data_IF_581787128396
#
_entry.id   IF_581787128396
#
_cell.length_a   1.000
_cell.length_b   1.000
_cell.length_c   1.000
_cell.angle_alpha   90.00
_cell.angle_beta   90.00
_cell.angle_gamma   90.00
#
_symmetry.space_group_name_H-M   'P 1'
#
loop_
_entity.id
_entity.type
_entity.pdbx_description
1 polymer ?
#
# COMPACT_ATOMS: atom_id res chain seq x y z
N UNK A 1 10.01 -18.14 3.36
CA UNK A 1 11.46 -17.44 3.98
C UNK A 1 11.09 -16.04 3.62
N UNK A 2 10.47 -14.77 4.76
CA UNK A 2 10.61 -13.81 4.88
C UNK A 2 11.82 -12.73 4.27
N UNK A 3 12.29 -11.77 3.66
CA UNK A 3 13.56 -10.69 3.80
C UNK A 3 13.02 -9.51 4.20
N UNK A 4 13.40 -8.84 5.07
CA UNK A 4 12.86 -7.50 5.83
C UNK A 4 13.51 -6.04 5.17
N UNK A 5 12.78 -5.10 4.67
CA UNK A 5 13.65 -4.15 4.29
C UNK A 5 13.34 -2.96 5.12
N UNK A 6 14.21 -2.45 5.65
CA UNK A 6 13.91 -1.35 6.17
C UNK A 6 14.13 0.40 5.74
N UNK A 7 13.52 0.91 5.41
CA UNK A 7 14.19 2.08 4.22
C UNK A 7 13.96 3.33 5.39
N UNK A 8 14.59 4.07 5.62
CA UNK A 8 14.13 5.41 6.55
C UNK A 8 14.51 6.81 5.67
N UNK A 9 13.30 7.61 5.71
CA UNK A 9 13.54 9.05 5.61
C UNK A 9 12.81 10.13 6.52
N UNK A 10 14.24 10.32 7.76
CA UNK A 10 13.38 11.38 8.67
C UNK A 10 14.71 12.51 8.61
N UNK A 11 14.01 13.31 9.70
CA UNK A 11 14.91 14.80 9.97
C UNK A 11 15.93 14.74 10.47
N UNK A 12 17.10 15.35 10.32
CA UNK A 12 18.05 15.05 11.47
C UNK A 12 17.80 15.05 13.08
N UNK A 13 16.90 16.08 13.56
CA UNK A 13 16.29 16.16 14.75
C UNK A 13 15.24 15.11 15.08
N UNK A 14 15.46 14.16 14.35
CA UNK A 14 13.91 13.11 14.18
C UNK A 14 14.65 11.76 15.05
N UNK A 15 14.58 11.03 16.08
CA UNK A 15 14.36 10.41 16.47
C UNK A 15 14.53 9.05 14.85
N UNK A 16 15.59 8.38 15.40
CA UNK A 16 16.18 7.40 13.92
C UNK A 16 15.75 6.36 14.25
N UNK A 17 13.85 6.20 14.35
CA UNK A 17 13.00 4.56 14.95
C UNK A 17 13.37 4.02 13.62
N UNK A 18 13.56 3.58 12.21
CA UNK A 18 14.10 2.51 11.61
C UNK A 18 15.13 1.97 11.47
N UNK A 19 16.54 2.66 12.32
CA UNK A 19 17.39 2.41 12.60
C UNK A 19 17.53 1.32 13.48
N UNK A 20 16.65 1.67 14.70
CA UNK A 20 16.79 1.31 16.10
C UNK A 20 15.90 0.11 16.01
N UNK A 21 14.94 0.02 15.13
CA UNK A 21 14.12 -1.22 14.82
C UNK A 21 14.85 -2.53 14.20
N UNK A 22 16.01 -1.83 12.87
CA UNK A 22 17.01 -2.49 12.31
C UNK A 22 17.86 -3.16 13.57
N UNK A 23 18.44 -2.38 14.29
CA UNK A 23 19.61 -2.81 15.24
C UNK A 23 18.80 -3.98 16.36
N UNK A 24 17.79 -3.92 16.45
CA UNK A 24 17.13 -5.04 17.26
C UNK A 24 16.78 -6.40 16.42
N UNK A 25 16.36 -6.51 15.65
CA UNK A 25 15.83 -7.47 14.00
C UNK A 25 17.34 -7.84 13.58
N UNK A 26 18.13 -7.29 13.30
CA UNK A 26 19.35 -7.91 12.73
C UNK A 26 19.96 -9.44 12.79
N UNK A 27 19.95 -9.72 14.73
CA UNK A 27 19.98 -10.92 14.79
C UNK A 27 19.25 -12.46 14.45
N UNK A 28 17.76 -11.74 14.26
CA UNK A 28 16.67 -12.95 14.18
C UNK A 28 16.26 -13.00 13.07
N UNK A 29 16.96 -12.19 12.00
CA UNK A 29 16.48 -12.37 10.34
C UNK A 29 17.04 -11.89 9.49
N UNK A 30 17.01 -12.48 8.22
CA UNK A 30 17.29 -11.77 7.08
C UNK A 30 16.86 -10.20 6.84
N UNK A 31 17.47 -9.08 7.36
CA UNK A 31 16.94 -7.61 7.08
C UNK A 31 17.86 -7.05 6.40
N UNK A 32 17.70 -5.98 5.79
CA UNK A 32 18.04 -4.94 5.42
C UNK A 32 17.63 -3.61 5.47
N UNK A 33 18.57 -2.35 5.90
CA UNK A 33 18.27 -1.08 6.31
C UNK A 33 19.01 -0.27 5.36
N UNK A 34 18.28 0.73 5.03
CA UNK A 34 19.10 2.13 3.81
C UNK A 34 18.14 3.14 4.26
N UNK A 35 18.80 4.11 4.29
CA UNK A 35 18.39 5.56 4.39
C UNK A 35 18.56 6.07 2.71
N UNK A 36 17.83 7.09 2.67
CA UNK A 36 17.20 7.75 1.20
C UNK A 36 16.80 9.08 1.61
N UNK A 37 17.52 9.98 0.89
CA UNK A 37 17.25 11.48 0.60
C UNK A 37 17.00 12.07 -0.87
N UNK A 38 16.45 11.18 -1.91
CA UNK A 38 15.56 11.69 -2.47
C UNK A 38 14.67 10.30 -3.46
N UNK A 39 13.68 11.06 -4.39
CA UNK A 39 13.02 9.93 -5.19
C UNK A 39 13.76 9.16 -5.92
N UNK A 40 14.47 9.64 -6.44
CA UNK A 40 15.90 8.60 -7.32
C UNK A 40 16.37 7.78 -6.59
N UNK A 41 17.14 7.58 -5.27
CA UNK A 41 17.93 6.70 -4.20
C UNK A 41 16.44 6.00 -3.98
N UNK A 42 15.10 6.51 -3.27
CA UNK A 42 14.06 5.57 -2.80
C UNK A 42 13.76 4.36 -4.07
N UNK A 43 13.61 5.11 -5.14
CA UNK A 43 13.55 4.42 -6.46
C UNK A 43 14.41 3.32 -7.21
N UNK A 44 16.21 3.56 -7.11
CA UNK A 44 17.08 2.64 -6.60
C UNK A 44 17.17 1.28 -6.17
N UNK A 45 16.64 1.92 -4.68
CA UNK A 45 16.42 0.87 -3.80
C UNK A 45 15.16 -0.16 -3.81
N UNK A 46 13.92 0.18 -4.72
CA UNK A 46 12.98 -0.28 -4.86
C UNK A 46 13.26 -1.31 -5.96
N UNK A 47 14.05 -1.01 -7.01
CA UNK A 47 14.65 -1.78 -7.60
C UNK A 47 15.60 -2.64 -7.37
N UNK A 48 16.84 -2.30 -6.42
CA UNK A 48 17.05 -3.45 -5.68
C UNK A 48 16.48 -4.13 -5.43
N UNK A 49 15.51 -3.96 -4.27
CA UNK A 49 14.57 -5.17 -3.36
C UNK A 49 14.09 -5.87 -4.79
N UNK A 50 13.30 -5.36 -5.53
CA UNK A 50 12.44 -6.31 -7.11
C UNK A 50 14.02 -7.21 -7.68
N UNK A 51 15.12 -6.59 -7.56
CA UNK A 51 15.87 -8.21 -7.69
C UNK A 51 16.51 -8.79 -6.92
N UNK A 52 16.66 -8.26 -6.12
CA UNK A 52 16.73 -9.31 -4.62
C UNK A 52 15.67 -10.77 -4.02
N UNK A 53 14.46 -9.58 -4.05
CA UNK A 53 13.60 -10.63 -4.03
C UNK A 53 13.29 -11.71 -5.33
N UNK A 54 13.59 -11.64 -6.77
CA UNK A 54 13.96 -12.73 -7.72
C UNK A 54 14.72 -13.05 -7.36
N UNK A 55 15.57 -13.47 -7.34
CA UNK A 55 16.84 -13.90 -6.75
C UNK A 55 17.01 -15.01 -5.52
N UNK A 56 16.32 -14.07 -4.16
CA UNK A 56 16.24 -14.59 -3.17
C UNK A 56 14.96 -15.43 -3.15
N UNK A 57 13.83 -15.42 -3.82
CA UNK A 57 13.04 -15.64 -4.17
C UNK A 57 11.65 -15.90 -2.46
N UNK A 58 12.45 -14.81 -1.77
CA UNK A 58 11.85 -14.43 -0.59
C UNK A 58 10.84 -13.87 -0.71
N UNK A 59 9.36 -13.49 0.43
CA UNK A 59 8.77 -12.56 0.46
C UNK A 59 8.72 -11.16 0.78
N UNK A 60 9.04 -9.93 0.51
CA UNK A 60 9.42 -8.87 0.43
C UNK A 60 8.70 -8.61 1.79
N UNK A 61 8.95 -7.94 3.12
CA UNK A 61 8.30 -6.54 3.37
C UNK A 61 9.49 -5.29 3.77
N UNK A 62 8.88 -5.00 3.44
CA UNK A 62 9.48 -3.36 3.08
C UNK A 62 8.49 -2.63 4.00
N UNK A 63 9.52 -2.17 4.63
CA UNK A 63 8.96 -1.08 5.87
C UNK A 63 9.56 0.77 5.81
N UNK A 64 8.59 1.34 5.53
CA UNK A 64 9.08 2.42 5.71
C UNK A 64 8.58 3.38 6.66
N UNK A 65 10.34 3.96 7.20
CA UNK A 65 9.76 4.84 8.52
C UNK A 65 10.27 6.49 8.28
N UNK A 66 9.11 7.18 7.79
CA UNK A 66 9.21 8.27 7.14
C UNK A 66 7.44 9.62 7.84
N UNK A 67 7.85 10.58 7.66
CA UNK A 67 6.52 11.68 7.49
C UNK A 67 6.13 10.88 6.24
N UNK A 68 4.98 11.49 6.42
CA UNK A 68 3.29 10.84 5.27
C UNK A 68 2.10 11.65 5.93
N UNK A 69 1.46 11.67 5.21
CA UNK A 69 0.00 12.17 5.43
C UNK A 69 -0.65 11.76 4.34
N UNK A 70 -2.04 12.08 3.93
CA UNK A 70 -3.01 11.67 3.13
C UNK A 70 -2.66 11.21 1.54
N UNK A 71 -1.66 11.93 1.02
CA UNK A 71 -1.31 12.10 -0.15
C UNK A 71 0.51 11.06 -0.87
N UNK A 72 0.63 10.85 0.34
CA UNK A 72 1.87 9.74 0.57
C UNK A 72 3.03 10.16 1.14
N UNK A 73 4.38 9.70 0.80
CA UNK A 73 5.23 9.80 2.13
C UNK A 73 6.28 11.08 1.81
N UNK A 74 6.78 11.48 2.94
CA UNK A 74 7.82 12.88 2.85
C UNK A 74 9.26 11.70 2.71
N UNK A 75 9.89 12.80 1.60
CA UNK A 75 11.08 12.24 1.53
C UNK A 75 12.19 13.54 1.78
N UNK A 76 13.03 13.48 3.03
CA UNK A 76 13.93 14.30 3.65
C UNK A 76 15.13 14.37 2.59
N UNK A 77 15.33 15.38 1.78
CA UNK A 77 16.56 16.00 1.38
C UNK A 77 17.87 16.05 1.98
N UNK A 78 18.78 15.92 1.71
CA UNK A 78 20.45 15.85 1.78
C UNK A 78 20.64 17.62 2.26
N UNK A 79 19.94 18.48 1.53
CA UNK A 79 19.69 20.09 1.87
C UNK A 79 18.32 20.38 3.08
N UNK A 80 18.09 19.18 4.17
CA UNK A 80 17.04 19.32 4.52
C UNK A 80 15.62 20.02 4.29
N UNK A 81 15.51 20.24 2.98
CA UNK A 81 13.95 20.50 2.53
C UNK A 81 13.22 19.11 2.47
N UNK A 82 11.69 18.77 2.25
CA UNK A 82 10.95 17.87 1.93
C UNK A 82 10.42 17.72 0.52
N UNK A 83 10.28 16.55 -0.26
CA UNK A 83 9.75 15.84 -1.12
C UNK A 83 8.69 15.12 -0.85
N UNK A 84 7.35 15.07 -1.75
CA UNK A 84 6.52 14.10 -0.98
C UNK A 84 6.51 13.39 -2.28
N UNK A 85 6.71 11.74 -2.05
CA UNK A 85 5.92 10.85 -3.35
C UNK A 85 4.77 10.23 -2.71
N UNK A 86 4.01 10.61 -3.75
CA UNK A 86 2.52 9.89 -3.49
C UNK A 86 2.51 8.37 -3.77
N UNK A 87 1.15 7.99 -3.34
CA UNK A 87 0.70 6.93 -3.32
C UNK A 87 0.66 5.46 -4.25
N UNK A 88 0.00 6.61 -5.63
CA UNK A 88 0.27 6.50 -6.75
C UNK A 88 1.48 6.20 -7.24
N UNK A 89 2.71 6.77 -6.80
CA UNK A 89 4.06 6.67 -7.41
C UNK A 89 4.71 5.67 -7.12
N UNK A 90 4.58 5.38 -5.27
CA UNK A 90 4.52 4.36 -4.90
C UNK A 90 3.87 2.53 -5.48
N UNK A 91 2.72 2.74 -5.95
CA UNK A 91 1.67 1.75 -6.19
C UNK A 91 2.26 1.37 -7.42
N UNK A 92 2.60 2.28 -8.08
CA UNK A 92 3.76 1.92 -9.24
C UNK A 92 5.23 1.28 -9.42
N UNK A 93 5.94 1.82 -8.45
CA UNK A 93 7.18 1.16 -7.86
C UNK A 93 6.74 -0.32 -7.25
N UNK A 94 6.24 -0.73 -6.04
CA UNK A 94 5.44 -1.70 -5.73
C UNK A 94 4.71 -2.84 -6.86
N UNK A 95 4.21 -2.55 -7.86
CA UNK A 95 3.79 -3.12 -9.17
C UNK A 95 5.32 -4.02 -9.77
N UNK A 96 5.99 -2.93 -10.26
CA UNK A 96 7.23 -3.68 -10.45
C UNK A 96 7.75 -4.40 -9.87
N UNK A 97 7.99 -4.84 -8.46
CA UNK A 97 8.55 -5.77 -7.86
C UNK A 97 7.96 -6.93 -7.82
N UNK A 98 6.53 -6.69 -8.10
CA UNK A 98 5.62 -8.07 -8.31
C UNK A 98 6.02 -8.68 -9.85
N UNK A 99 5.86 -7.84 -10.63
CA UNK A 99 6.05 -8.38 -12.18
C UNK A 99 7.19 -9.10 -12.07
N UNK A 100 8.32 -8.75 -11.74
CA UNK A 100 10.09 -8.75 -11.75
C UNK A 100 10.03 -10.07 -10.80
N UNK A 101 9.28 -10.19 -9.67
CA UNK A 101 9.65 -11.20 -8.93
C UNK A 101 8.82 -12.18 -8.75
N UNK A 102 7.37 -12.17 -9.23
CA UNK A 102 5.99 -13.28 -8.69
C UNK A 102 5.79 -13.10 -7.26
N UNK A 103 6.62 -11.89 -6.82
CA UNK A 103 6.06 -11.65 -5.17
C UNK A 103 5.66 -10.45 -4.77
N UNK A 104 4.46 -10.60 -4.03
CA UNK A 104 3.78 -9.58 -3.40
C UNK A 104 4.50 -8.94 -2.41
N UNK A 105 4.62 -7.57 -2.13
CA UNK A 105 5.11 -7.05 -0.88
C UNK A 105 4.45 -7.47 -0.03
N UNK A 106 4.65 -7.64 1.46
CA UNK A 106 4.05 -6.84 2.44
C UNK A 106 4.47 -4.99 2.91
N UNK A 107 3.48 -4.68 3.46
CA UNK A 107 4.03 -3.31 2.92
C UNK A 107 3.68 -2.52 4.42
N UNK A 108 4.18 -1.74 5.28
CA UNK A 108 4.76 -1.29 6.65
C UNK A 108 4.79 0.26 6.33
N UNK A 109 3.98 0.68 6.94
CA UNK A 109 4.03 2.23 7.08
C UNK A 109 4.59 2.60 8.46
N UNK A 110 5.21 3.18 9.22
CA UNK A 110 5.82 3.83 10.31
C UNK A 110 5.85 5.35 9.84
N UNK A 111 4.96 5.65 9.23
CA UNK A 111 4.37 7.06 9.21
C UNK A 111 3.12 7.97 9.57
N UNK A 112 2.63 9.21 10.16
CA UNK A 112 1.65 9.75 10.24
C UNK A 112 0.46 8.75 9.42
N UNK A 113 -0.70 8.75 9.65
CA UNK A 113 -2.18 8.10 8.88
C UNK A 113 -1.04 7.82 7.55
N UNK A 114 -0.17 6.36 8.23
CA UNK A 114 0.21 5.86 7.01
C UNK A 114 -0.70 4.71 6.31
N UNK A 115 -1.45 4.47 6.88
CA UNK A 115 -2.95 3.35 6.60
C UNK A 115 -3.63 4.13 5.12
N UNK A 116 -3.16 5.62 4.90
CA UNK A 116 -3.48 6.06 3.84
C UNK A 116 -3.18 5.06 2.14
N UNK A 117 -1.91 4.34 2.44
CA UNK A 117 -1.82 3.99 1.32
C UNK A 117 -2.87 2.74 1.68
N UNK A 118 -3.93 2.23 1.75
CA UNK A 118 -5.01 1.71 1.43
C UNK A 118 -5.18 2.30 0.00
N UNK A 119 -5.30 3.56 -0.56
CA UNK A 119 -5.42 4.02 -1.50
C UNK A 119 -4.42 3.57 -2.54
N UNK A 120 -3.89 2.76 -2.18
CA UNK A 120 -2.78 1.63 -3.02
C UNK A 120 -3.70 0.44 -3.55
N UNK A 121 -5.07 0.40 -4.02
CA UNK A 121 -5.51 -0.19 -4.69
C UNK A 121 -6.64 0.20 -5.97
N UNK A 122 -5.40 -0.45 -7.29
CA UNK A 122 -5.58 0.58 -8.66
C UNK A 122 -6.77 -0.19 -8.87
N UNK A 123 -7.61 0.74 -9.80
CA UNK A 123 -8.34 0.22 -10.49
C UNK A 123 -8.00 -0.58 -11.88
N UNK A 124 -8.70 -1.66 -12.74
CA UNK A 124 -7.68 -2.07 -13.56
C UNK A 124 -6.03 -2.30 -13.87
N UNK A 125 -5.30 -2.39 -12.56
CA UNK A 125 -3.91 -2.92 -12.78
C UNK A 125 -4.23 -4.08 -11.37
N UNK A 126 -2.92 -4.94 -11.59
CA UNK A 126 -2.54 -5.79 -10.66
C UNK A 126 -2.03 -4.34 -9.16
N UNK A 127 -2.86 -5.77 -8.26
CA UNK A 127 -2.18 -5.34 -6.65
C UNK A 127 -1.07 -5.38 -6.74
N UNK A 128 0.07 -4.59 -5.87
CA UNK A 128 1.45 -4.33 -5.41
C UNK A 128 1.83 -4.52 -4.50
N UNK A 129 1.11 -5.50 -3.65
CA UNK A 129 1.05 -6.03 -2.38
C UNK A 129 0.24 -7.17 -1.90
N UNK A 130 0.64 -7.69 -0.69
CA UNK A 130 -0.43 -8.69 -0.17
C UNK A 130 -0.67 -8.49 1.24
N UNK A 131 -0.16 -7.23 1.81
CA UNK A 131 -0.48 -6.96 2.95
C UNK A 131 -0.27 -5.67 2.91
N UNK A 132 -1.02 -4.55 3.52
CA UNK A 132 -0.74 -2.94 4.16
C UNK A 132 -1.10 -3.09 5.35
N UNK A 133 -0.15 -2.59 6.51
CA UNK A 133 -0.07 -2.63 7.28
C UNK A 133 0.14 -0.76 8.36
N UNK A 134 0.19 -0.04 8.91
CA UNK A 134 0.06 1.03 9.39
C UNK A 134 -0.58 1.93 10.17
N UNK A 135 -0.61 2.59 10.84
CA UNK A 135 -1.39 3.35 11.99
C UNK A 135 -2.40 4.43 11.03
N UNK A 136 -3.65 4.40 11.49
CA UNK A 136 -4.54 5.02 11.07
C UNK A 136 -4.54 6.30 11.57
N UNK A 137 -3.47 6.72 12.36
CA UNK A 137 -3.63 8.11 13.13
C UNK A 137 -1.80 9.05 13.40
N UNK A 138 -2.16 10.26 13.76
CA UNK A 138 -0.46 10.24 14.37
C UNK A 138 0.06 9.51 15.55
N UNK A 139 1.29 8.99 15.05
CA UNK A 139 1.86 8.05 16.33
C UNK A 139 3.05 9.16 16.55
N UNK A 140 3.31 8.76 18.10
CA UNK A 140 5.08 8.96 18.68
C UNK A 140 5.73 8.22 18.54
N UNK A 141 7.34 8.83 18.16
CA UNK A 141 8.18 7.58 17.97
C UNK A 141 8.44 6.34 18.39
N UNK A 142 8.02 6.35 19.80
CA UNK A 142 8.34 5.53 21.09
C UNK A 142 7.02 4.81 20.94
N UNK A 143 6.04 4.79 20.37
CA UNK A 143 4.42 3.96 20.29
C UNK A 143 5.29 3.43 18.64
N UNK A 144 5.41 4.24 17.70
CA UNK A 144 5.63 3.21 16.51
C UNK A 144 7.10 2.39 16.62
N UNK A 145 7.99 2.75 17.32
CA UNK A 145 8.74 2.01 17.77
C UNK A 145 8.62 0.19 18.77
N UNK A 146 7.87 0.71 19.42
CA UNK A 146 7.64 -0.93 20.40
C UNK A 146 6.24 -1.14 20.03
N UNK A 147 5.71 -0.97 18.82
CA UNK A 147 4.57 -1.36 17.88
C UNK A 147 5.29 -1.93 17.11
N UNK A 148 5.62 -1.66 15.92
CA UNK A 148 6.64 -2.38 14.93
C UNK A 148 7.92 -3.24 15.93
N UNK A 149 8.75 -3.53 16.53
CA UNK A 149 9.49 -4.40 17.05
C UNK A 149 8.34 -5.02 17.58
N UNK A 150 7.49 -4.96 18.38
CA UNK A 150 6.78 -6.27 18.93
C UNK A 150 5.80 -6.86 17.85
N UNK A 151 5.49 -6.17 16.72
CA UNK A 151 4.97 -6.87 15.43
C UNK A 151 5.87 -7.74 14.43
N UNK A 152 7.13 -7.17 14.44
CA UNK A 152 7.99 -7.97 13.97
C UNK A 152 8.47 -9.23 14.67
N UNK A 153 8.85 -9.28 15.94
CA UNK A 153 9.00 -10.50 17.17
C UNK A 153 8.43 -11.85 16.69
N UNK A 154 6.92 -11.06 16.49
CA UNK A 154 5.62 -11.83 16.70
C UNK A 154 5.94 -12.98 15.14
N UNK A 155 5.63 -12.08 14.29
CA UNK A 155 6.03 -12.59 12.53
C UNK A 155 6.97 -13.67 12.55
N UNK A 156 8.65 -12.89 13.09
CA UNK A 156 9.97 -13.91 12.92
C UNK A 156 9.34 -15.58 13.98
N UNK A 157 8.59 -15.15 15.15
CA UNK A 157 8.16 -16.13 15.68
C UNK A 157 7.23 -17.29 15.11
N UNK A 158 6.43 -17.05 14.02
CA UNK A 158 5.87 -17.50 13.22
C UNK A 158 4.31 -17.40 13.30
N UNK A 159 4.03 -16.10 14.28
CA UNK A 159 2.58 -15.72 14.06
C UNK A 159 1.84 -14.89 12.99
N UNK A 160 1.04 -15.57 12.80
CA UNK A 160 0.30 -15.04 11.12
C UNK A 160 0.17 -13.38 11.49
N UNK A 161 0.47 -12.89 10.33
CA UNK A 161 0.63 -11.18 10.34
C UNK A 161 -0.71 -10.45 10.58
N UNK A 162 -2.16 -11.04 10.59
CA UNK A 162 -3.20 -10.06 10.98
C UNK A 162 -2.92 -10.48 12.82
N UNK A 163 -2.76 -11.52 13.00
CA UNK A 163 -2.69 -12.05 14.46
C UNK A 163 -1.58 -10.79 15.02
N UNK A 164 -0.52 -11.06 14.61
CA UNK A 164 0.49 -10.11 14.91
C UNK A 164 0.02 -8.39 15.49
N UNK A 165 -0.21 -7.97 14.11
CA UNK A 165 -1.09 -6.77 14.11
C UNK A 165 -2.18 -6.38 15.19
N UNK A 166 -3.23 -7.09 15.38
CA UNK A 166 -4.65 -7.52 16.78
C UNK A 166 -3.65 -7.48 17.89
N UNK A 167 -2.73 -8.05 18.05
CA UNK A 167 -2.18 -7.89 19.72
C UNK A 167 -1.14 -6.64 20.10
N UNK A 168 -0.64 -5.92 18.46
CA UNK A 168 0.19 -5.26 18.92
C UNK A 168 -1.35 -3.86 18.88
N UNK A 169 -2.06 -3.35 17.96
CA UNK A 169 -3.11 -3.04 18.13
C UNK A 169 -3.93 -2.94 19.89
N UNK A 170 -4.41 -4.00 20.51
CA UNK A 170 -4.55 -4.51 21.66
C UNK A 170 -3.78 -3.73 22.89
N UNK A 171 -2.30 -3.98 22.61
CA UNK A 171 -1.04 -3.34 23.86
C UNK A 171 -0.73 -2.10 23.65
N UNK A 172 -0.79 -1.57 22.48
CA UNK A 172 -0.73 -0.48 21.48
C UNK A 172 -1.69 0.69 21.26
N UNK A 173 -3.15 0.63 22.04
CA UNK A 173 -4.02 1.03 21.42
C UNK A 173 -4.44 2.52 20.89
N UNK A 174 -3.26 3.30 21.53
CA UNK A 174 -2.93 4.44 20.49
C UNK A 174 -2.14 4.69 19.25
N UNK A 175 -2.20 3.30 19.10
CA UNK A 175 -1.65 3.05 17.55
C UNK A 175 -2.15 3.10 16.87
N UNK A 176 -3.38 2.88 17.06
CA UNK A 176 -4.30 2.24 15.89
C UNK A 176 -3.94 1.18 14.89
N UNK A 177 -2.89 0.54 15.36
CA UNK A 177 -2.57 -0.55 14.11
C UNK A 177 -3.53 -1.23 13.37
N UNK A 178 -3.60 -1.41 12.22
CA UNK A 178 -4.29 -2.09 11.42
C UNK A 178 -3.20 -2.51 10.33
N UNK A 179 -3.69 -4.11 9.86
CA UNK A 179 -3.22 -4.81 8.97
C UNK A 179 -4.22 -5.43 8.29
N UNK A 180 -4.41 -5.19 6.95
CA UNK A 180 -5.04 -5.48 6.02
C UNK A 180 -4.83 -6.03 4.73
N UNK A 181 -5.25 -7.40 4.39
CA UNK A 181 -4.60 -8.41 2.77
C UNK A 181 -5.06 -7.27 1.87
N UNK A 182 -4.80 -7.83 0.66
CA UNK A 182 -5.18 -7.30 -0.32
C UNK A 182 -6.64 -7.45 -0.89
N UNK A 183 -7.25 -8.50 -0.63
CA UNK A 183 -8.33 -9.27 -0.81
C UNK A 183 -9.07 -8.39 0.07
N UNK A 184 -9.07 -7.38 1.64
CA UNK A 184 -10.23 -7.35 1.99
C UNK A 184 -10.52 -5.65 1.73
N UNK A 185 -9.21 -5.19 1.41
CA UNK A 185 -8.51 -3.50 0.53
C UNK A 185 -9.72 -3.53 -0.60
N UNK A 186 -9.62 -4.90 -1.37
CA UNK A 186 -10.21 -4.73 -2.62
C UNK A 186 -11.75 -5.17 -2.25
N UNK A 187 -12.47 -5.77 -1.26
CA UNK A 187 -13.29 -5.97 -1.05
C UNK A 187 -14.37 -4.03 -0.73
N UNK A 188 -13.43 -3.53 0.66
CA UNK A 188 -13.46 -2.18 0.47
C UNK A 188 -13.85 -1.59 -0.18
N UNK A 189 -12.99 -1.11 -1.68
CA UNK A 189 -12.88 -0.49 -2.49
C UNK A 189 -14.31 -0.45 -3.44
N UNK A 190 -14.21 -2.10 -4.03
CA UNK A 190 -15.07 -2.29 -4.66
C UNK A 190 -16.29 -2.03 -4.15
N UNK A 191 -16.87 -2.48 -3.21
CA UNK A 191 -18.10 -1.83 -2.27
C UNK A 191 -18.30 -0.24 -2.08
N UNK A 192 -17.67 0.23 -1.69
CA UNK A 192 -17.66 1.71 -1.81
C UNK A 192 -17.96 2.13 -3.21
N UNK A 193 -17.25 1.92 -4.22
CA UNK A 193 -17.96 2.38 -5.98
C UNK A 193 -19.31 1.92 -6.21
N UNK A 194 -19.41 0.34 -5.71
CA UNK A 194 -20.57 0.29 -5.82
C UNK A 194 -21.83 0.69 -5.51
N UNK A 195 -21.36 1.15 -4.09
CA UNK A 195 -22.29 1.96 -3.05
C UNK A 195 -22.60 3.47 -3.21
N UNK A 196 -21.70 4.14 -4.04
CA UNK A 196 -21.24 5.57 -4.02
C UNK A 196 -21.66 6.28 -5.83
N UNK A 197 -21.07 5.13 -6.70
CA UNK A 197 -20.82 5.44 -8.11
C UNK A 197 -22.10 4.68 -8.67
N UNK A 198 -22.45 3.43 -8.07
CA UNK A 198 -23.99 3.05 -8.91
C UNK A 198 -24.78 2.84 -8.56
N UNK A 199 -24.75 4.40 -8.06
CA UNK A 199 -26.76 4.96 -7.86
C UNK A 199 -27.13 5.21 -9.59
N UNK A 200 -28.91 5.22 -9.50
CA UNK A 200 -29.29 5.37 -10.44
C UNK A 200 -28.85 6.73 -11.29
N UNK A 201 -29.23 7.87 -10.60
CA UNK A 201 -28.53 9.01 -10.13
C UNK A 201 -27.00 9.21 -10.93
N UNK A 202 -25.93 8.30 -10.46
CA UNK A 202 -24.88 8.55 -11.20
C UNK A 202 -24.42 7.63 -12.53
N UNK A 203 -25.31 6.76 -12.54
CA UNK A 203 -24.96 5.94 -13.94
C UNK A 203 -25.52 6.93 -14.73
N UNK A 204 -27.25 7.50 -14.81
CA UNK A 204 -27.53 8.37 -15.45
C UNK A 204 -26.58 9.36 -15.76
N UNK A 205 -26.39 9.98 -15.04
CA UNK A 205 -25.59 11.34 -15.26
C UNK A 205 -24.16 11.20 -15.89
N UNK A 206 -23.66 9.99 -16.01
CA UNK A 206 -22.75 9.13 -16.48
C UNK A 206 -22.46 8.94 -18.07
N UNK A 207 -24.00 8.53 -18.34
CA UNK A 207 -24.58 8.25 -19.67
C UNK A 207 -24.60 9.56 -20.06
N UNK A 208 -25.18 10.35 -19.78
CA UNK A 208 -25.55 11.59 -20.45
C UNK A 208 -24.02 12.70 -20.54
N UNK A 209 -23.34 12.25 -20.08
CA UNK A 209 -21.45 12.67 -20.30
C UNK A 209 -21.42 12.25 -21.04
N UNK A 210 -21.44 10.80 -21.56
CA UNK A 210 -21.05 9.91 -22.82
C UNK A 210 -21.41 10.48 -23.57
N UNK A 211 -22.85 10.59 -23.66
CA UNK A 211 -23.84 10.97 -25.20
C UNK A 211 -23.45 12.10 -25.63
N UNK A 212 -23.15 13.02 -24.45
CA UNK A 212 -22.90 14.44 -25.15
C UNK A 212 -21.60 15.03 -26.03
N UNK A 213 -20.64 13.68 -25.32
CA UNK A 213 -19.54 13.99 -26.42
C UNK A 213 -19.30 13.28 -27.35
N UNK A 214 -20.29 12.03 -27.98
CA UNK A 214 -20.17 11.31 -28.81
C UNK A 214 -21.23 10.79 -29.64
N UNK A 215 -21.88 11.17 -31.15
CA UNK A 215 -22.58 10.31 -31.80
C UNK A 215 -22.63 8.70 -31.73
N UNK A 216 -23.45 8.47 -31.27
CA UNK A 216 -23.60 6.76 -31.09
C UNK A 216 -24.66 6.49 -31.84
N UNK A 217 -24.56 5.30 -32.86
CA UNK A 217 -25.57 4.41 -33.45
C UNK A 217 -26.23 3.33 -32.37
N UNK A 218 -27.59 2.84 -33.03
CA UNK A 218 -28.21 1.92 -32.01
C UNK A 218 -27.67 0.69 -31.56
N UNK A 219 -26.42 0.15 -32.20
CA UNK A 219 -25.65 -1.17 -31.27
C UNK A 219 -24.95 -0.19 -30.27
N UNK A 220 -23.98 0.57 -30.64
CA UNK A 220 -23.37 1.90 -29.48
C UNK A 220 -24.35 2.23 -28.00
N UNK A 221 -25.60 2.19 -28.42
CA UNK A 221 -26.69 2.98 -27.72
C UNK A 221 -26.70 2.04 -26.69
N UNK A 222 -27.18 0.49 -27.24
CA UNK A 222 -27.68 -0.77 -26.68
C UNK A 222 -26.58 -0.75 -25.88
N UNK A 223 -25.32 -1.02 -26.04
CA UNK A 223 -23.72 -1.79 -25.12
C UNK A 223 -23.77 -0.51 -24.25
N UNK A 224 -24.02 0.72 -24.75
CA UNK A 224 -23.98 2.05 -23.22
C UNK A 224 -24.96 1.41 -22.21
N UNK A 225 -26.53 1.29 -22.67
CA UNK A 225 -27.17 0.90 -21.84
C UNK A 225 -27.30 -0.50 -20.99
N UNK A 226 -26.37 -1.38 -21.44
CA UNK A 226 -25.83 -2.53 -20.78
C UNK A 226 -24.92 -2.14 -20.10
N UNK A 227 -23.85 -1.33 -20.19
CA UNK A 227 -22.86 -1.56 -19.48
C UNK A 227 -23.44 -0.55 -17.53
N UNK A 228 -24.04 0.27 -17.92
CA UNK A 228 -25.26 0.59 -16.74
C UNK A 228 -26.42 0.06 -16.45
N UNK A 229 -26.20 -0.76 -16.37
CA UNK A 229 -27.22 -1.79 -15.69
C UNK A 229 -26.68 -2.66 -14.45
N UNK A 230 -27.57 -2.67 -13.32
CA UNK A 230 -26.80 -3.45 -12.15
C UNK A 230 -25.78 -4.63 -12.83
N UNK A 231 -26.30 -5.65 -13.79
CA UNK A 231 -25.34 -6.80 -14.54
C UNK A 231 -24.11 -6.06 -14.93
N UNK A 232 -23.92 -4.89 -15.82
CA UNK A 232 -23.01 -4.64 -16.40
C UNK A 232 -21.96 -3.97 -15.41
N UNK A 233 -22.48 -3.60 -13.84
CA UNK A 233 -21.70 -2.91 -13.26
C UNK A 233 -21.36 -4.18 -12.49
N UNK A 234 -22.42 -5.15 -12.80
CA UNK A 234 -20.97 -6.35 -11.78
C UNK A 234 -19.75 -7.15 -12.62
N UNK A 235 -20.61 -7.08 -13.56
CA UNK A 235 -18.99 -7.83 -14.85
C UNK A 235 -17.92 -6.87 -14.71
N UNK A 236 -18.06 -5.61 -14.79
CA UNK A 236 -16.62 -4.02 -14.33
C UNK A 236 -16.09 -4.52 -12.92
N UNK A 237 -16.61 -4.81 -12.09
CA UNK A 237 -16.33 -5.12 -10.80
C UNK A 237 -15.79 -6.46 -10.83
N UNK A 238 -16.20 -7.59 -11.61
CA UNK A 238 -15.30 -8.76 -12.04
C UNK A 238 -14.27 -9.08 -12.79
N UNK A 239 -14.67 -8.11 -13.77
CA UNK A 239 -12.94 -7.77 -14.72
C UNK A 239 -11.93 -7.01 -13.58
N UNK A 240 -12.14 -5.85 -12.79
CA UNK A 240 -11.43 -5.35 -12.01
C UNK A 240 -11.02 -6.40 -10.97
N UNK A 241 -11.68 -7.23 -9.89
CA UNK A 241 -11.24 -8.39 -9.79
C UNK A 241 -10.03 -9.46 -10.21
N UNK A 242 -10.45 -9.62 -11.77
CA UNK A 242 -9.43 -10.84 -12.26
C UNK A 242 -8.20 -9.97 -12.22
N UNK A 243 -8.60 -8.65 -12.84
CA UNK A 243 -6.96 -7.82 -12.66
C UNK A 243 -6.25 -7.82 -11.95
N UNK A 244 -6.72 -7.25 -10.83
CA UNK A 244 -6.11 -7.13 -9.24
C UNK A 244 -5.38 -8.15 -8.89
N UNK A 245 -5.88 -9.42 -9.13
CA UNK A 245 -5.49 -10.82 -8.28
C UNK A 245 -4.34 -11.57 -9.72
N UNK A 246 -4.43 -10.87 -11.02
CA UNK A 246 -3.65 -11.67 -11.88
C UNK A 246 -1.85 -11.45 -11.24
#
# INVERSE_FOLDING_TARGET
>A
MNKYYILQSLREHDRKTGRELFDTLKNKCDIFFQEYHSKNELKSILEYISIDTQISNSIPFVHFDCHGDENGVGVVKSDFTEEDITWNELGDQFREIYITSSKRSVLCFSSCEGFNSSKLVPQFKVCPFSYVAGSFEKITFNDSLNGYRDFYEQIISGIDIKQAAYHVHQKYSDLKFLCFSAEVLFEVASTSYLKEKTTLEELQKRKENFESVLQLNNAQRAFLNYVYTQQGQQEFINKWKRVFFA
#
